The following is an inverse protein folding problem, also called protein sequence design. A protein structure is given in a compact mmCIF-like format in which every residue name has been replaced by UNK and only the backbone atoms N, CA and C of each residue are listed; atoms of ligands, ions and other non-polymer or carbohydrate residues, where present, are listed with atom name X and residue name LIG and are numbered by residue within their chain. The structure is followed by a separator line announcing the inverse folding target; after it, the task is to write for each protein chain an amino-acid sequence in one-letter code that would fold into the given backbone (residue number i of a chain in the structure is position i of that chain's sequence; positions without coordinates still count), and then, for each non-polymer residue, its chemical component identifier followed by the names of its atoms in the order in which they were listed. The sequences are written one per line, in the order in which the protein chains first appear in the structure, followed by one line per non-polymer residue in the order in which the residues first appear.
data_IF_397539590705
#
_entry.id   IF_397539590705
#
_cell.length_a   1.000
_cell.length_b   1.000
_cell.length_c   1.000
_cell.angle_alpha   90.00
_cell.angle_beta   90.00
_cell.angle_gamma   90.00
#
_symmetry.space_group_name_H-M   'P 1'
#
loop_
_entity.id
_entity.type
_entity.pdbx_description
1 polymer ?
#
# COMPACT_ATOMS: atom_id res chain seq x y z
N UNK A 1 -12.51 -24.28 0.14
CA UNK A 1 -11.92 -23.42 0.60
C UNK A 1 -10.61 -22.64 -0.60
N UNK A 2 -10.79 -21.48 -0.98
CA UNK A 2 -9.47 -21.03 -1.79
C UNK A 2 -8.04 -21.74 -1.04
N UNK A 3 -7.13 -22.03 -1.75
CA UNK A 3 -5.95 -21.84 -1.33
C UNK A 3 -5.26 -21.67 -0.23
N UNK A 4 -5.77 -20.10 -0.44
CA UNK A 4 -5.10 -19.03 0.25
C UNK A 4 -5.82 -18.76 1.92
N UNK A 5 -7.50 -19.63 1.87
CA UNK A 5 -7.87 -19.73 2.98
C UNK A 5 -7.55 -20.50 3.98
N UNK A 6 -7.15 -21.56 3.17
CA UNK A 6 -6.48 -22.95 3.94
C UNK A 6 -5.34 -22.93 4.55
N UNK A 7 -4.46 -22.30 3.70
CA UNK A 7 -3.20 -21.67 4.16
C UNK A 7 -3.17 -20.76 5.88
N UNK A 8 -4.02 -19.51 5.33
CA UNK A 8 -4.15 -18.59 6.33
C UNK A 8 -5.13 -19.36 7.84
N UNK A 9 -5.79 -20.57 7.52
CA UNK A 9 -6.22 -21.20 8.82
C UNK A 9 -5.63 -22.14 9.39
N UNK A 10 -4.59 -22.88 8.19
CA UNK A 10 -3.98 -23.98 8.91
C UNK A 10 -2.83 -24.03 9.30
N UNK A 11 -2.32 -22.65 8.60
CA UNK A 11 -0.51 -23.00 8.51
C UNK A 11 0.01 -21.40 9.47
N UNK A 12 -0.75 -20.37 8.87
CA UNK A 12 -0.43 -19.28 9.84
C UNK A 12 -0.20 -18.78 11.49
N UNK A 13 -1.20 -19.44 11.99
CA UNK A 13 -1.51 -19.87 13.48
C UNK A 13 -0.53 -20.25 14.09
N UNK A 14 0.39 -21.44 13.25
CA UNK A 14 1.51 -22.45 13.97
C UNK A 14 2.75 -22.08 14.01
N UNK A 15 2.77 -20.89 12.68
CA UNK A 15 3.86 -19.97 12.49
C UNK A 15 4.03 -18.53 13.58
N UNK A 16 3.34 -18.08 13.82
CA UNK A 16 2.85 -16.81 14.29
C UNK A 16 2.96 -17.12 15.88
N UNK A 17 2.19 -18.79 16.06
CA UNK A 17 2.48 -18.71 17.72
C UNK A 17 3.64 -18.57 18.38
N UNK A 18 4.69 -18.99 17.41
CA UNK A 18 6.11 -18.73 17.67
C UNK A 18 6.83 -17.61 18.38
N UNK A 19 6.00 -16.32 17.87
CA UNK A 19 6.63 -15.32 18.25
C UNK A 19 5.96 -14.05 19.25
N UNK A 20 6.20 -13.18 19.71
CA UNK A 20 5.54 -12.10 20.31
C UNK A 20 4.76 -11.79 18.92
N UNK A 21 3.43 -10.45 19.11
CA UNK A 21 3.30 -9.81 17.92
C UNK A 21 3.90 -8.65 17.75
N UNK A 22 4.87 -7.94 18.82
CA UNK A 22 5.80 -7.10 18.79
C UNK A 22 6.77 -7.25 17.54
N UNK A 23 7.39 -8.84 17.30
CA UNK A 23 8.02 -9.43 16.51
C UNK A 23 7.95 -9.71 15.42
N UNK A 24 6.27 -9.89 14.43
CA UNK A 24 6.39 -10.14 13.98
C UNK A 24 5.64 -9.14 12.85
N UNK A 25 6.50 -8.08 11.80
CA UNK A 25 6.55 -7.22 10.80
C UNK A 25 5.76 -7.66 9.75
N UNK A 26 5.23 -6.54 9.17
CA UNK A 26 4.23 -6.76 7.74
C UNK A 26 5.46 -5.87 7.16
N UNK A 27 5.85 -5.64 5.63
CA UNK A 27 6.20 -4.23 5.11
C UNK A 27 5.24 -4.49 3.72
N UNK A 28 5.35 -3.41 3.28
CA UNK A 28 4.78 -3.36 1.84
C UNK A 28 5.16 -1.68 1.61
N UNK A 29 4.72 -2.25 -0.42
CA UNK A 29 5.62 -1.24 -0.89
C UNK A 29 4.22 0.44 -1.57
N UNK A 30 4.26 0.82 -1.03
CA UNK A 30 3.28 2.26 -1.73
C UNK A 30 3.77 3.45 -2.70
N UNK A 31 3.11 3.78 -3.62
CA UNK A 31 3.49 4.85 -4.57
C UNK A 31 2.95 5.88 -4.20
N UNK A 32 4.00 6.76 -3.71
CA UNK A 32 3.23 8.43 -3.60
C UNK A 32 3.11 9.25 -4.91
N UNK A 33 1.91 9.40 -5.70
CA UNK A 33 1.85 10.16 -6.82
C UNK A 33 1.36 11.41 -7.05
N UNK A 34 2.68 12.17 -6.32
CA UNK A 34 2.18 13.90 -6.06
C UNK A 34 2.00 14.56 -7.13
N UNK A 35 2.25 14.31 -8.65
CA UNK A 35 1.92 15.53 -9.80
C UNK A 35 0.69 14.49 -10.46
N UNK A 36 0.22 13.81 -9.64
CA UNK A 36 -1.23 12.92 -10.78
C UNK A 36 -2.22 14.09 -9.96
N UNK A 37 -2.85 14.34 -11.33
CA UNK A 37 -4.08 15.29 -11.57
C UNK A 37 -5.20 14.46 -10.75
N UNK A 38 -6.47 15.62 -10.19
CA UNK A 38 -7.50 14.28 -10.30
C UNK A 38 -8.11 14.21 -11.75
N UNK A 39 -9.04 12.94 -11.65
CA UNK A 39 -9.55 11.97 -12.34
C UNK A 39 -10.55 12.56 -13.45
N UNK A 40 -11.19 13.41 -12.54
CA UNK A 40 -12.28 14.79 -13.30
C UNK A 40 -11.71 16.18 -13.11
N UNK A 41 -12.08 16.74 -14.62
CA UNK A 41 -11.38 17.85 -15.00
C UNK A 41 -12.62 18.62 -14.68
N UNK A 42 -12.68 20.14 -13.70
CA UNK A 42 -13.33 20.69 -13.50
C UNK A 42 -14.12 21.46 -14.89
N UNK A 43 -14.62 21.13 -16.03
CA UNK A 43 -14.67 21.50 -17.38
C UNK A 43 -16.19 22.53 -17.16
N UNK A 44 -15.88 23.68 -18.04
CA UNK A 44 -17.30 24.78 -17.82
C UNK A 44 -18.34 23.69 -18.50
N UNK A 45 -19.46 24.18 -18.77
CA UNK A 45 -20.68 23.72 -19.46
C UNK A 45 -20.31 24.36 -20.84
N UNK A 46 -20.24 23.25 -21.73
CA UNK A 46 -19.84 23.84 -23.08
C UNK A 46 -18.35 23.38 -23.57
N UNK A 47 -17.89 23.56 -22.46
CA UNK A 47 -15.92 23.26 -23.15
C UNK A 47 -15.43 21.61 -23.16
N UNK A 48 -15.01 21.85 -24.69
CA UNK A 48 -14.32 20.38 -24.96
C UNK A 48 -13.15 20.21 -24.30
N UNK A 49 -13.18 19.50 -22.68
CA UNK A 49 -12.25 19.00 -22.34
C UNK A 49 -11.35 17.85 -23.08
N UNK A 50 -10.21 18.57 -23.37
CA UNK A 50 -9.24 17.44 -24.14
C UNK A 50 -8.71 16.64 -23.12
N UNK A 51 -8.65 15.31 -22.83
CA UNK A 51 -8.21 14.12 -22.12
C UNK A 51 -6.42 14.51 -21.90
N UNK A 52 -6.21 14.74 -20.95
CA UNK A 52 -4.64 15.01 -20.32
C UNK A 52 -3.98 13.37 -20.00
N UNK A 53 -2.92 13.63 -20.57
CA UNK A 53 -2.33 12.13 -19.95
C UNK A 53 -2.04 12.30 -18.53
N UNK A 54 -2.67 11.44 -17.33
CA UNK A 54 -1.86 11.39 -16.45
C UNK A 54 -0.44 11.70 -15.93
N UNK A 55 -0.07 12.50 -15.64
CA UNK A 55 1.36 12.22 -14.78
C UNK A 55 1.34 11.27 -13.77
N UNK A 56 2.20 10.32 -13.86
CA UNK A 56 2.56 9.12 -13.20
C UNK A 56 3.95 9.33 -12.30
N UNK A 57 4.24 10.07 -12.22
CA UNK A 57 5.64 10.78 -11.59
C UNK A 57 5.37 9.99 -10.34
N UNK A 58 6.17 9.03 -9.80
CA UNK A 58 5.94 8.28 -8.16
C UNK A 58 7.28 8.59 -7.67
N UNK A 59 6.95 8.05 -5.98
CA UNK A 59 8.04 7.85 -5.34
C UNK A 59 7.17 6.86 -4.87
N UNK A 60 8.54 5.96 -4.67
CA UNK A 60 7.99 4.36 -4.10
C UNK A 60 8.59 4.54 -2.57
N UNK A 61 7.48 4.16 -1.94
CA UNK A 61 7.86 4.17 -0.15
C UNK A 61 7.61 2.82 0.35
N UNK A 62 8.83 2.23 0.92
CA UNK A 62 8.79 1.22 1.63
C UNK A 62 8.12 1.52 3.01
N UNK A 63 6.81 1.10 3.43
CA UNK A 63 6.50 1.23 4.74
C UNK A 63 6.61 -0.32 5.43
N UNK A 64 6.95 0.12 7.12
CA UNK A 64 7.20 -1.48 7.80
C UNK A 64 6.26 -1.19 9.08
N UNK A 65 5.81 -2.23 9.74
CA UNK A 65 5.17 -2.03 10.99
C UNK A 65 4.92 -3.59 11.46
N UNK A 66 5.36 -3.46 12.88
CA UNK A 66 4.70 -4.97 13.71
C UNK A 66 3.49 -4.77 14.17
N UNK A 67 2.86 -6.25 14.57
CA UNK A 67 1.30 -6.28 14.23
C UNK A 67 0.81 -6.17 15.48
N UNK A 68 1.24 -5.51 16.78
CA UNK A 68 0.83 -5.00 17.70
C UNK A 68 0.74 -3.64 17.54
N UNK A 69 1.48 -2.89 16.16
CA UNK A 69 1.62 -1.25 15.69
C UNK A 69 2.73 -0.57 16.89
N UNK A 70 3.19 -1.41 18.03
CA UNK A 70 4.12 -0.55 18.75
C UNK A 70 5.47 -0.10 18.35
N UNK A 71 6.14 -0.76 17.22
CA UNK A 71 7.13 0.00 16.32
C UNK A 71 6.77 -0.13 14.64
N UNK A 72 6.89 0.89 14.79
CA UNK A 72 6.96 1.62 13.03
C UNK A 72 8.41 1.96 12.67
N UNK A 73 8.72 1.82 11.51
CA UNK A 73 9.85 2.18 11.03
C UNK A 73 9.70 3.10 10.05
N UNK A 74 10.36 4.25 9.56
CA UNK A 74 10.46 5.53 9.45
C UNK A 74 10.57 4.89 7.82
N UNK A 75 9.57 5.79 7.20
CA UNK A 75 9.21 5.32 5.25
C UNK A 75 10.78 5.75 5.20
N UNK A 76 10.94 4.53 4.29
CA UNK A 76 11.77 4.48 2.94
C UNK A 76 11.95 4.53 1.78
N UNK A 77 12.44 5.93 1.07
CA UNK A 77 12.42 5.74 -0.33
C UNK A 77 12.96 4.73 -0.79
N UNK A 78 12.40 3.94 -2.15
CA UNK A 78 13.00 3.11 -2.90
C UNK A 78 13.02 2.97 -4.08
N UNK A 79 12.43 4.67 -4.93
CA UNK A 79 12.27 4.24 -6.28
C UNK A 79 11.42 5.55 -6.38
#
# INVERSE_FOLDING_TARGET
MDIVSKWVSEKWPDITARYNPSDIFNTDETALLWQLLPSRTLAHRNEKCHGCKHNKLRITILLATNMDGSSKFRPLVIG
#
